data_IF_316733614309
#
_entry.id   IF_316733614309
#
_cell.length_a   1.000
_cell.length_b   1.000
_cell.length_c   1.000
_cell.angle_alpha   90.00
_cell.angle_beta   90.00
_cell.angle_gamma   90.00
#
_symmetry.space_group_name_H-M   'P 1'
#
loop_
_entity.id
_entity.type
_entity.pdbx_description
1 polymer ?
#
# COMPACT_ATOMS: atom_id res chain seq x y z
N UNK A 1 -56.68 18.01 32.52
CA UNK A 1 -57.40 17.98 31.60
C UNK A 1 -57.38 19.75 31.85
N UNK A 2 -56.85 20.24 30.74
CA UNK A 2 -57.40 21.57 29.94
C UNK A 2 -57.04 22.31 30.85
N UNK A 3 -56.90 23.49 30.38
CA UNK A 3 -56.73 24.32 28.86
C UNK A 3 -56.13 26.15 29.04
N UNK A 4 -55.14 26.62 28.65
CA UNK A 4 -54.95 27.01 27.39
C UNK A 4 -55.45 28.88 27.58
N UNK A 5 -54.40 29.75 27.58
CA UNK A 5 -54.18 31.07 26.63
C UNK A 5 -54.73 31.91 27.46
N UNK A 6 -54.14 33.48 27.49
CA UNK A 6 -53.74 34.28 26.58
C UNK A 6 -53.59 35.75 27.70
N UNK A 7 -52.91 36.82 27.10
CA UNK A 7 -52.18 37.25 25.73
C UNK A 7 -51.87 38.66 26.06
N UNK A 8 -51.14 40.09 25.85
CA UNK A 8 -50.72 40.58 25.69
C UNK A 8 -49.25 41.42 25.63
N UNK A 9 -48.67 41.60 24.40
CA UNK A 9 -48.47 42.90 23.36
C UNK A 9 -47.83 44.33 24.15
N UNK A 10 -47.44 44.74 23.78
CA UNK A 10 -46.50 44.56 22.44
C UNK A 10 -45.42 45.54 22.24
N UNK A 11 -44.72 46.31 21.22
CA UNK A 11 -44.22 47.74 20.94
C UNK A 11 -42.78 48.09 20.95
N UNK A 12 -41.72 47.26 19.60
CA UNK A 12 -40.96 48.70 19.18
C UNK A 12 -39.40 48.75 19.95
N UNK A 13 -38.34 48.60 19.03
CA UNK A 13 -37.85 49.26 18.00
C UNK A 13 -36.41 49.37 18.40
N UNK A 14 -36.07 48.54 16.81
CA UNK A 14 -34.29 49.51 16.59
C UNK A 14 -33.03 49.22 16.59
N UNK A 15 -32.21 48.71 15.57
CA UNK A 15 -30.93 48.55 15.67
C UNK A 15 -30.03 47.68 15.76
N UNK A 16 -29.90 47.12 14.62
CA UNK A 16 -28.86 47.59 13.81
C UNK A 16 -27.45 47.25 13.27
N UNK A 17 -26.99 46.20 12.94
CA UNK A 17 -25.63 45.77 12.51
C UNK A 17 -25.85 44.84 11.95
N UNK A 18 -26.31 44.10 10.84
CA UNK A 18 -25.62 42.88 9.80
C UNK A 18 -24.36 42.97 9.57
N UNK A 19 -23.54 42.29 9.78
CA UNK A 19 -21.72 42.11 9.53
C UNK A 19 -21.97 41.69 8.39
N UNK A 20 -22.22 41.87 6.88
CA UNK A 20 -22.35 41.38 5.98
C UNK A 20 -20.69 40.65 5.56
N UNK A 21 -20.49 39.58 5.81
CA UNK A 21 -19.10 39.12 5.92
C UNK A 21 -19.10 38.36 4.00
N UNK A 22 -18.55 38.79 3.23
CA UNK A 22 -18.13 39.28 1.54
C UNK A 22 -17.83 37.80 1.61
N UNK A 23 -18.92 36.83 0.89
CA UNK A 23 -18.46 35.39 0.35
C UNK A 23 -17.43 36.21 -0.91
N UNK A 24 -16.04 36.38 -1.06
CA UNK A 24 -15.34 35.75 -2.18
C UNK A 24 -15.58 34.59 -3.38
N UNK A 25 -16.18 34.61 -4.43
CA UNK A 25 -15.78 33.42 -4.92
C UNK A 25 -14.44 33.14 -5.47
N UNK A 26 -13.45 32.13 -4.74
CA UNK A 26 -12.29 32.09 -5.10
C UNK A 26 -11.80 30.73 -4.38
N UNK A 27 -12.96 29.42 -4.01
CA UNK A 27 -13.17 28.30 -3.57
C UNK A 27 -13.24 27.43 -4.33
N UNK A 28 -12.60 27.37 -5.22
CA UNK A 28 -11.98 26.57 -6.18
C UNK A 28 -10.44 26.46 -6.13
N UNK A 29 -10.32 25.67 -5.57
CA UNK A 29 -8.68 25.09 -5.33
C UNK A 29 -8.43 24.55 -6.71
N UNK A 30 -7.25 25.43 -7.67
CA UNK A 30 -6.96 24.70 -8.82
C UNK A 30 -6.45 23.28 -8.58
N UNK A 31 -6.82 22.04 -9.24
CA UNK A 31 -5.97 20.98 -9.13
C UNK A 31 -4.58 21.37 -8.89
N UNK A 32 -4.13 20.57 -7.47
CA UNK A 32 -2.73 20.82 -7.51
C UNK A 32 -1.81 19.49 -8.24
N UNK A 33 -0.96 20.10 -9.05
CA UNK A 33 -0.32 19.41 -10.01
C UNK A 33 -0.03 18.14 -9.25
N UNK A 34 0.34 16.87 -9.68
CA UNK A 34 0.73 15.67 -9.16
C UNK A 34 2.25 16.09 -8.59
N UNK A 35 2.65 16.21 -7.60
CA UNK A 35 4.10 16.94 -7.09
C UNK A 35 4.45 15.86 -7.43
N UNK A 36 5.66 16.53 -8.52
CA UNK A 36 6.82 15.22 -8.69
C UNK A 36 7.56 14.43 -7.67
N UNK A 37 7.19 13.47 -7.09
CA UNK A 37 8.26 12.71 -5.93
C UNK A 37 9.30 13.43 -5.74
N UNK A 38 10.21 13.41 -4.71
CA UNK A 38 11.20 14.22 -5.01
C UNK A 38 12.33 12.90 -5.52
N UNK A 39 13.07 13.78 -6.45
CA UNK A 39 14.08 12.80 -6.81
C UNK A 39 14.98 11.87 -6.42
N UNK A 40 14.37 10.19 -5.95
CA UNK A 40 16.05 10.12 -5.20
C UNK A 40 16.53 9.25 -5.92
N UNK A 41 17.61 9.17 -4.94
CA UNK A 41 18.53 8.64 -5.56
C UNK A 41 18.51 6.87 -5.82
N UNK A 42 18.53 6.50 -6.90
CA UNK A 42 18.72 4.76 -7.26
C UNK A 42 19.81 4.27 -6.09
N UNK A 43 18.99 3.24 -5.51
CA UNK A 43 19.43 2.50 -4.33
C UNK A 43 20.77 1.87 -5.22
N UNK A 44 22.16 1.85 -4.80
CA UNK A 44 23.07 0.84 -5.20
C UNK A 44 22.98 -0.56 -4.94
N UNK A 45 22.34 -1.09 -5.63
CA UNK A 45 22.05 -2.70 -5.73
C UNK A 45 23.60 -3.52 -5.94
N UNK A 46 23.75 -4.08 -4.56
CA UNK A 46 24.81 -5.50 -4.83
C UNK A 46 25.16 -6.09 -6.31
N UNK A 47 26.42 -6.10 -6.40
CA UNK A 47 26.70 -6.81 -8.19
C UNK A 47 26.18 -8.37 -7.59
N UNK A 48 25.34 -8.29 -8.80
CA UNK A 48 24.84 -9.93 -8.71
C UNK A 48 23.86 -10.09 -8.42
N UNK A 49 22.47 -9.34 -7.69
CA UNK A 49 21.57 -9.03 -7.19
C UNK A 49 20.32 -9.69 -8.18
N UNK A 50 20.60 -9.20 -9.39
CA UNK A 50 19.74 -9.70 -10.29
C UNK A 50 20.07 -11.06 -10.73
N UNK A 51 20.73 -11.73 -10.52
CA UNK A 51 20.55 -13.33 -11.04
C UNK A 51 20.47 -14.08 -10.02
N UNK A 52 20.70 -13.19 -8.39
CA UNK A 52 20.53 -14.57 -7.26
C UNK A 52 18.32 -13.96 -7.02
N UNK A 53 18.29 -12.99 -7.06
CA UNK A 53 17.12 -12.55 -7.11
C UNK A 53 16.30 -13.22 -8.14
N UNK A 54 16.47 -13.37 -9.42
CA UNK A 54 16.31 -14.62 -10.42
C UNK A 54 15.84 -15.95 -9.82
N UNK A 55 17.07 -16.44 -9.62
CA UNK A 55 17.02 -17.66 -8.77
C UNK A 55 16.12 -17.51 -7.37
N UNK A 56 16.12 -16.47 -6.82
CA UNK A 56 14.94 -16.81 -6.03
C UNK A 56 13.45 -17.25 -6.51
N UNK A 57 13.18 -16.23 -7.33
CA UNK A 57 12.05 -16.38 -7.60
C UNK A 57 11.30 -17.62 -8.27
N UNK A 58 12.57 -18.30 -9.76
CA UNK A 58 12.46 -19.44 -9.83
C UNK A 58 11.82 -20.17 -8.65
N UNK A 59 12.90 -20.50 -7.56
CA UNK A 59 11.88 -21.16 -6.43
C UNK A 59 10.55 -20.99 -5.58
N UNK A 60 10.51 -19.55 -5.73
CA UNK A 60 8.90 -19.26 -5.15
C UNK A 60 8.18 -19.72 -6.00
N UNK A 61 8.42 -19.54 -7.47
CA UNK A 61 7.64 -20.47 -8.31
C UNK A 61 7.22 -21.42 -8.27
N UNK A 62 8.07 -22.39 -7.98
CA UNK A 62 8.01 -23.98 -8.57
C UNK A 62 7.28 -23.89 -6.03
N UNK A 63 7.79 -23.22 -5.81
CA UNK A 63 7.27 -23.67 -4.42
C UNK A 63 5.68 -23.35 -3.68
N UNK A 64 5.06 -21.85 -4.13
CA UNK A 64 3.81 -21.53 -3.93
C UNK A 64 2.95 -21.92 -5.23
N UNK A 65 2.58 -22.70 -5.25
CA UNK A 65 1.20 -23.88 -5.85
C UNK A 65 0.08 -23.53 -4.98
N UNK A 66 0.32 -23.45 -3.45
CA UNK A 66 -0.79 -22.79 -2.32
C UNK A 66 -0.04 -21.79 -1.41
N UNK A 67 -1.04 -20.70 -1.20
CA UNK A 67 -0.34 -20.00 -0.15
C UNK A 67 -0.46 -20.50 1.11
N UNK A 68 0.69 -20.12 1.75
CA UNK A 68 0.79 -20.02 3.16
C UNK A 68 0.47 -18.61 3.99
N UNK A 69 -1.16 -18.69 4.82
CA UNK A 69 -1.47 -17.61 5.35
C UNK A 69 -1.10 -17.81 6.92
N UNK A 70 -0.20 -18.62 7.61
CA UNK A 70 -0.09 -18.30 9.03
C UNK A 70 0.32 -16.98 9.13
N UNK A 71 0.14 -16.67 10.15
CA UNK A 71 0.67 -15.50 11.28
C UNK A 71 1.80 -15.77 11.59
N UNK A 72 3.23 -14.54 11.88
CA UNK A 72 4.18 -14.71 12.43
C UNK A 72 4.32 -14.88 13.53
N UNK A 73 5.40 -15.70 14.10
CA UNK A 73 5.60 -15.80 15.48
C UNK A 73 7.16 -14.69 16.27
N UNK A 74 6.77 -13.68 14.89
CA UNK A 74 8.12 -12.80 15.24
C UNK A 74 7.36 -11.56 16.75
N UNK A 75 8.55 -11.33 17.61
CA UNK A 75 8.25 -10.89 18.45
C UNK A 75 8.52 -9.32 18.56
N UNK A 76 9.33 -8.77 17.44
CA UNK A 76 9.25 -7.25 16.98
C UNK A 76 8.20 -7.21 15.77
N UNK A 77 8.53 -6.06 15.72
CA UNK A 77 7.40 -5.27 14.50
C UNK A 77 8.58 -4.52 13.08
N UNK A 78 9.44 -3.85 13.36
CA UNK A 78 10.17 -3.55 12.52
C UNK A 78 11.80 -3.42 12.77
N UNK A 79 11.72 -4.58 11.86
CA UNK A 79 13.11 -4.93 12.04
C UNK A 79 13.57 -4.50 10.96
N UNK A 80 14.80 -3.42 10.42
CA UNK A 80 15.79 -2.91 9.67
C UNK A 80 17.25 -2.82 9.94
N UNK A 81 18.05 -3.66 9.24
CA UNK A 81 19.52 -3.64 9.44
C UNK A 81 20.00 -2.37 9.96
N UNK A 82 20.85 -2.36 10.90
CA UNK A 82 22.03 -1.46 11.11
C UNK A 82 22.44 -0.34 10.11
N UNK A 83 22.30 0.71 9.53
CA UNK A 83 22.51 1.71 8.10
C UNK A 83 21.74 1.29 7.01
N UNK A 84 20.54 0.31 6.76
CA UNK A 84 19.76 0.21 5.77
C UNK A 84 18.13 1.15 6.06
N UNK A 85 18.35 1.88 6.57
CA UNK A 85 16.56 2.46 6.38
C UNK A 85 16.72 3.28 5.15
N UNK A 86 17.47 4.00 4.84
CA UNK A 86 17.21 4.66 3.93
C UNK A 86 16.92 3.77 2.33
N UNK A 87 17.65 3.02 2.30
CA UNK A 87 17.86 2.18 1.22
C UNK A 87 16.19 1.04 1.42
N UNK A 88 16.09 0.63 2.60
CA UNK A 88 14.94 -0.12 2.61
C UNK A 88 13.49 0.52 2.47
N UNK A 89 13.47 1.90 3.14
CA UNK A 89 12.39 2.68 2.34
C UNK A 89 12.79 3.62 1.04
N UNK A 90 13.60 3.04 0.47
CA UNK A 90 13.77 3.61 -1.29
C UNK A 90 13.03 1.98 -1.87
N UNK A 91 13.64 1.40 -1.44
CA UNK A 91 13.11 -0.09 -1.89
C UNK A 91 11.48 -0.32 -2.07
N UNK A 92 10.99 0.05 -0.81
CA UNK A 92 9.52 0.02 -0.28
C UNK A 92 8.77 0.77 -1.44
N UNK A 93 9.24 1.80 -1.20
CA UNK A 93 8.80 3.39 -2.34
C UNK A 93 8.25 2.47 -3.43
N UNK A 94 9.54 2.30 -4.01
CA UNK A 94 9.47 1.11 -5.53
C UNK A 94 8.84 0.17 -5.64
N UNK A 95 8.12 -0.61 -4.77
CA UNK A 95 7.69 -1.90 -5.32
C UNK A 95 6.46 -1.16 -4.42
N UNK A 96 6.10 -0.20 -4.48
CA UNK A 96 4.44 0.85 -4.39
C UNK A 96 4.08 1.13 -5.89
N UNK A 97 5.46 1.74 -6.39
CA UNK A 97 5.34 2.65 -7.42
C UNK A 97 5.05 1.48 -8.48
N UNK A 98 5.75 0.55 -8.38
CA UNK A 98 6.01 -0.76 -9.54
C UNK A 98 4.46 -1.39 -9.66
N UNK A 99 3.40 -2.02 -8.03
CA UNK A 99 2.54 -1.91 -8.26
C UNK A 99 1.57 -1.05 -8.84
N UNK A 100 1.54 0.03 -8.24
CA UNK A 100 0.85 1.30 -8.97
C UNK A 100 0.75 1.35 -10.73
N UNK A 101 2.01 1.18 -11.06
CA UNK A 101 1.98 0.72 -12.69
C UNK A 101 1.48 -0.57 -13.12
N UNK A 102 1.30 -2.29 -12.20
CA UNK A 102 0.63 -2.70 -12.92
C UNK A 102 -1.14 -3.34 -12.99
N UNK A 103 -1.56 -2.22 -11.69
CA UNK A 103 -2.56 -2.76 -10.83
C UNK A 103 -3.33 -1.06 -10.85
N UNK A 104 -2.76 -0.17 -11.44
CA UNK A 104 -3.09 1.13 -11.08
C UNK A 104 -3.58 2.50 -9.52
N UNK A 105 -3.64 3.44 -9.80
CA UNK A 105 -3.77 4.06 -8.94
C UNK A 105 -4.83 3.95 -8.17
N UNK A 106 -5.72 3.11 -7.77
CA UNK A 106 -6.58 2.90 -6.31
C UNK A 106 -7.54 2.47 -6.91
N UNK A 107 -7.03 1.67 -8.70
CA UNK A 107 -8.17 0.70 -8.63
C UNK A 107 -8.09 -0.05 -9.00
N UNK A 108 -7.80 -1.86 -8.55
CA UNK A 108 -7.70 -2.85 -8.72
C UNK A 108 -8.34 -3.60 -9.71
N UNK A 109 -9.45 -2.87 -10.72
CA UNK A 109 -10.30 -3.73 -11.30
C UNK A 109 -9.57 -3.86 -12.76
N UNK A 110 -8.53 -3.03 -13.01
CA UNK A 110 -7.36 -3.47 -14.10
C UNK A 110 -6.02 -4.04 -14.31
N UNK A 111 -6.08 -5.02 -14.12
CA UNK A 111 -4.49 -5.77 -14.00
C UNK A 111 -3.88 -5.72 -15.21
N UNK A 112 -2.82 -5.18 -15.40
CA UNK A 112 -2.14 -5.06 -17.23
C UNK A 112 -0.81 -6.29 -16.83
N UNK A 113 -1.89 -7.47 -16.87
CA UNK A 113 -0.92 -8.34 -17.02
C UNK A 113 0.36 -8.61 -18.33
N UNK A 114 0.03 -7.25 -19.04
CA UNK A 114 0.52 -7.32 -20.41
C UNK A 114 2.39 -6.61 -19.90
N UNK A 115 2.18 -6.01 -18.72
CA UNK A 115 3.51 -4.93 -18.54
C UNK A 115 4.06 -6.25 -17.67
N UNK A 116 3.98 -7.02 -17.33
CA UNK A 116 4.54 -8.47 -16.30
C UNK A 116 4.99 -9.69 -17.26
N UNK A 117 4.12 -9.74 -18.51
CA UNK A 117 4.48 -10.95 -19.03
C UNK A 117 5.48 -10.10 -20.79
N UNK A 118 6.31 -11.06 -20.71
CA UNK A 118 6.95 -10.98 -22.13
C UNK A 118 6.49 -11.96 -22.84
N UNK A 119 6.40 -11.46 -24.16
CA UNK A 119 5.20 -11.89 -25.31
C UNK A 119 6.20 -13.58 -25.51
N UNK A 120 7.50 -14.18 -25.42
CA UNK A 120 8.22 -15.20 -25.44
C UNK A 120 8.91 -16.09 -24.35
N UNK A 121 8.87 -15.05 -23.27
CA UNK A 121 9.86 -15.74 -22.02
C UNK A 121 8.80 -16.37 -21.13
N UNK A 122 7.23 -15.61 -20.79
CA UNK A 122 6.74 -15.43 -19.78
C UNK A 122 6.74 -14.86 -18.48
N UNK A 123 6.49 -14.72 -17.26
CA UNK A 123 6.50 -13.75 -16.56
C UNK A 123 8.15 -13.03 -16.37
N UNK A 124 8.44 -12.37 -16.87
CA UNK A 124 9.89 -11.52 -17.44
C UNK A 124 9.97 -10.15 -17.64
N UNK A 125 8.68 -9.65 -17.54
CA UNK A 125 8.25 -8.45 -17.91
C UNK A 125 9.37 -7.26 -17.03
N UNK A 126 10.00 -5.98 -17.87
CA UNK A 126 10.33 -5.10 -16.87
C UNK A 126 9.77 -4.64 -15.25
N UNK A 127 8.79 -4.69 -15.04
CA UNK A 127 8.10 -4.65 -13.82
C UNK A 127 8.11 -5.74 -12.95
N UNK A 128 7.96 -7.06 -13.85
CA UNK A 128 8.20 -8.39 -12.70
C UNK A 128 9.62 -8.47 -12.51
N UNK A 129 10.77 -8.23 -13.24
CA UNK A 129 12.11 -8.08 -12.74
C UNK A 129 12.20 -7.20 -11.59
N UNK A 130 11.91 -5.79 -11.66
CA UNK A 130 12.12 -4.74 -10.88
C UNK A 130 11.52 -5.57 -9.76
N UNK A 131 10.60 -5.87 -9.36
CA UNK A 131 9.37 -5.99 -7.92
C UNK A 131 10.26 -6.85 -7.90
N UNK A 132 10.76 -8.28 -8.38
CA UNK A 132 10.88 -9.73 -7.53
C UNK A 132 12.38 -9.18 -7.01
N UNK A 133 13.41 -8.12 -7.74
CA UNK A 133 14.80 -7.65 -7.59
C UNK A 133 14.50 -6.79 -5.92
N UNK A 134 13.18 -6.15 -5.81
CA UNK A 134 13.34 -5.10 -4.88
C UNK A 134 12.91 -6.01 -3.38
N UNK A 135 11.89 -6.89 -3.70
CA UNK A 135 11.47 -7.99 -2.76
C UNK A 135 13.16 -8.72 -2.28
N UNK A 136 13.55 -9.34 -3.44
CA UNK A 136 14.85 -9.83 -2.68
C UNK A 136 16.08 -8.83 -2.10
N UNK A 137 15.71 -8.12 -2.34
CA UNK A 137 17.09 -7.09 -2.04
C UNK A 137 16.49 -6.61 -0.92
N UNK A 138 15.31 -6.61 -0.06
CA UNK A 138 14.62 -6.19 1.18
C UNK A 138 14.76 -7.49 2.10
N UNK A 139 14.21 -8.58 1.60
CA UNK A 139 14.49 -9.71 2.70
C UNK A 139 15.79 -10.11 2.73
N UNK A 140 16.71 -10.22 2.14
CA UNK A 140 18.33 -10.90 2.55
C UNK A 140 19.02 -9.79 2.85
N UNK A 141 18.75 -8.69 2.59
CA UNK A 141 20.16 -7.73 2.71
C UNK A 141 19.25 -6.32 3.61
N UNK A 142 17.99 -6.14 3.83
CA UNK A 142 18.11 -4.58 4.32
C UNK A 142 17.17 -5.28 5.97
N UNK A 143 16.32 -6.13 6.10
CA UNK A 143 16.01 -6.37 6.78
C UNK A 143 16.13 -7.50 7.86
N UNK A 144 16.17 -7.52 9.05
CA UNK A 144 16.07 -8.54 10.30
C UNK A 144 14.77 -9.53 10.38
N UNK A 145 14.87 -10.81 10.82
CA UNK A 145 13.44 -11.31 11.15
C UNK A 145 12.62 -10.40 11.96
N UNK A 146 11.27 -9.86 11.41
CA UNK A 146 10.54 -8.82 11.79
C UNK A 146 8.60 -9.28 11.61
N UNK A 147 8.34 -8.39 12.14
CA UNK A 147 6.98 -8.54 11.39
C UNK A 147 6.74 -7.77 10.38
N UNK A 148 7.99 -6.61 10.11
CA UNK A 148 7.94 -6.36 8.28
C UNK A 148 8.08 -7.30 7.54
N UNK A 149 10.01 -7.71 7.95
CA UNK A 149 9.76 -9.32 7.18
C UNK A 149 8.76 -9.92 6.55
N UNK A 150 8.03 -10.09 7.49
CA UNK A 150 6.90 -11.64 7.37
C UNK A 150 6.33 -10.64 6.51
N UNK A 151 5.83 -9.52 6.53
CA UNK A 151 4.31 -8.76 5.38
C UNK A 151 5.13 -8.43 4.23
N UNK A 152 6.67 -8.29 4.12
CA UNK A 152 7.61 -8.46 2.84
C UNK A 152 7.16 -9.40 2.45
N UNK A 153 7.81 -10.82 2.87
CA UNK A 153 7.24 -12.23 2.13
C UNK A 153 6.17 -12.26 2.05
N UNK A 154 5.43 -12.48 2.58
CA UNK A 154 3.66 -12.54 2.52
C UNK A 154 3.34 -12.00 0.77
N UNK A 155 3.59 -10.26 1.11
CA UNK A 155 3.30 -9.31 -0.20
C UNK A 155 4.11 -10.32 -1.19
N UNK A 156 4.75 -10.82 -1.33
CA UNK A 156 5.53 -11.36 -2.07
C UNK A 156 4.86 -12.62 -2.92
N UNK A 157 4.55 -13.73 -1.79
CA UNK A 157 3.97 -15.00 -1.94
C UNK A 157 2.23 -14.69 -3.04
N UNK A 158 1.60 -13.47 -2.03
CA UNK A 158 0.99 -13.38 -2.69
C UNK A 158 0.78 -12.48 -4.36
N UNK A 159 1.99 -11.98 -4.32
CA UNK A 159 2.16 -11.66 -5.88
C UNK A 159 2.66 -12.46 -6.86
N UNK A 160 3.83 -13.52 -6.68
CA UNK A 160 4.22 -14.62 -7.54
C UNK A 160 2.58 -15.62 -7.70
N UNK A 161 2.48 -15.97 -6.76
CA UNK A 161 1.07 -16.51 -6.83
C UNK A 161 -0.53 -15.95 -8.04
N UNK A 162 -0.16 -14.91 -7.43
CA UNK A 162 -1.38 -13.91 -8.24
C UNK A 162 -1.07 -13.72 -9.61
N UNK A 163 0.12 -13.86 -9.75
CA UNK A 163 0.83 -13.75 -11.09
C UNK A 163 0.59 -15.01 -11.73
N UNK A 164 1.09 -16.04 -11.08
CA UNK A 164 0.92 -17.33 -11.70
C UNK A 164 -0.45 -17.93 -11.92
N UNK A 165 -1.43 -17.67 -10.90
CA UNK A 165 -2.42 -18.30 -11.04
C UNK A 165 -3.92 -17.24 -11.72
N UNK A 166 -3.24 -16.11 -11.89
CA UNK A 166 -3.96 -14.81 -12.64
C UNK A 166 -5.30 -14.99 -11.24
N UNK A 167 -4.84 -14.44 -10.35
CA UNK A 167 -6.07 -14.58 -9.23
C UNK A 167 -5.72 -12.93 -8.90
N UNK A 168 -6.69 -11.59 -9.66
CA UNK A 168 -6.68 -10.62 -8.94
C UNK A 168 -6.89 -10.24 -7.62
N UNK A 169 -6.99 -11.00 -7.15
CA UNK A 169 -7.53 -10.84 -5.17
C UNK A 169 -6.51 -11.07 -4.76
N UNK A 170 -5.42 -11.74 -5.07
CA UNK A 170 -4.28 -11.89 -4.57
C UNK A 170 -2.91 -11.07 -4.44
N UNK A 171 -2.92 -10.74 -6.22
CA UNK A 171 -2.53 -9.32 -6.25
C UNK A 171 -2.79 -7.85 -5.65
N UNK A 172 -4.33 -8.13 -5.53
CA UNK A 172 -4.38 -6.72 -4.51
C UNK A 172 -4.20 -6.82 -3.70
N UNK A 173 -3.87 -8.12 -2.76
CA UNK A 173 -3.61 -8.06 -0.80
C UNK A 173 -2.17 -7.66 -1.12
N UNK A 174 -1.25 -8.29 -2.05
CA UNK A 174 0.22 -8.16 -2.60
C UNK A 174 0.32 -6.27 -2.10
N UNK A 175 -0.83 -5.61 -3.60
CA UNK A 175 -0.51 -4.02 -3.51
C UNK A 175 -0.95 -3.61 -2.12
N UNK A 176 -1.71 -3.87 -1.35
CA UNK A 176 -2.11 -3.17 -0.21
C UNK A 176 -1.44 -3.26 0.86
N UNK A 177 -0.31 -4.52 0.89
CA UNK A 177 0.70 -4.98 2.15
C UNK A 177 1.79 -3.68 1.77
N UNK A 178 2.36 -3.72 0.73
CA UNK A 178 3.17 -2.65 0.28
C UNK A 178 2.86 -1.16 0.30
N UNK A 179 1.87 -1.12 -0.08
CA UNK A 179 1.37 0.36 0.26
C UNK A 179 0.78 0.68 1.53
N UNK A 180 0.25 -0.16 2.46
CA UNK A 180 0.75 0.13 3.83
C UNK A 180 1.48 0.19 4.15
N UNK A 181 2.39 -0.64 4.07
CA UNK A 181 4.08 -0.44 4.72
C UNK A 181 4.81 1.11 4.14
N UNK A 182 4.39 1.00 3.45
CA UNK A 182 5.09 2.56 2.50
C UNK A 182 4.72 3.78 3.15
N UNK A 183 3.17 3.72 3.12
CA UNK A 183 2.57 4.61 3.87
C UNK A 183 3.11 4.99 5.47
N UNK A 184 3.00 3.93 6.33
CA UNK A 184 3.28 3.94 7.63
C UNK A 184 4.68 4.81 7.56
N UNK A 185 5.78 3.80 7.00
CA UNK A 185 6.97 3.92 6.88
C UNK A 185 8.02 5.28 6.60
N UNK A 186 7.42 5.63 4.85
CA UNK A 186 7.65 6.74 4.40
C UNK A 186 6.84 8.09 4.54
N UNK A 187 5.98 7.75 4.64
CA UNK A 187 5.01 8.67 4.82
C UNK A 187 4.05 9.26 6.38
N UNK A 188 5.11 8.42 7.55
CA UNK A 188 4.96 8.50 8.53
C UNK A 188 3.55 8.06 9.61
N UNK A 189 2.88 7.51 8.41
CA UNK A 189 1.53 6.92 8.94
C UNK A 189 0.32 8.09 9.50
N UNK A 190 0.54 9.04 9.20
CA UNK A 190 -0.37 10.02 8.83
C UNK A 190 -1.62 9.80 7.14
N UNK A 191 -2.60 9.46 7.59
CA UNK A 191 -3.62 9.33 6.39
C UNK A 191 -3.61 10.61 5.96
N UNK A 192 -2.94 11.17 4.98
CA UNK A 192 -2.59 12.53 4.28
C UNK A 192 -3.33 12.36 2.93
N UNK A 193 -4.47 11.97 3.02
CA UNK A 193 -4.99 11.32 1.79
C UNK A 193 -4.99 10.34 1.01
N UNK A 194 -4.30 9.34 1.48
CA UNK A 194 -4.17 7.79 0.87
C UNK A 194 -5.14 6.68 2.00
N UNK A 195 -5.89 5.79 2.09
CA UNK A 195 -6.39 5.10 2.27
C UNK A 195 -5.90 3.91 2.66
N UNK A 196 -5.03 3.74 3.67
CA UNK A 196 -4.71 2.90 4.77
C UNK A 196 -5.69 1.43 5.31
N UNK A 197 -5.41 0.76 4.65
CA UNK A 197 -6.10 -0.73 4.84
C UNK A 197 -6.05 -1.44 6.08
N UNK A 198 -4.75 -1.48 6.64
CA UNK A 198 -4.59 -1.99 8.04
C UNK A 198 -4.09 -3.84 7.78
N UNK A 199 -4.03 -4.14 6.50
CA UNK A 199 -3.50 -5.29 5.65
C UNK A 199 -2.10 -6.46 6.53
N UNK A 200 -1.42 -5.28 7.25
CA UNK A 200 -0.29 -5.90 7.68
C UNK A 200 -0.26 -6.21 8.77
N UNK A 201 1.11 -7.01 9.44
CA UNK A 201 0.70 -7.56 10.86
C UNK A 201 1.49 -6.35 11.32
N UNK A 202 2.51 -6.04 10.72
CA UNK A 202 3.82 -5.05 11.40
C UNK A 202 3.12 -3.64 12.27
N UNK A 203 1.36 -3.01 11.16
CA UNK A 203 0.80 -1.72 11.70
C UNK A 203 -0.32 -2.42 11.53
N UNK A 204 -1.25 -3.30 11.02
CA UNK A 204 -2.43 -3.63 11.03
C UNK A 204 -3.22 -3.92 11.90
N UNK A 205 -4.54 -4.43 11.66
CA UNK A 205 -5.49 -5.53 12.96
C UNK A 205 -5.64 -6.73 12.19
N UNK A 206 -4.99 -7.83 13.42
CA UNK A 206 -5.06 -8.75 12.92
C UNK A 206 -6.58 -9.51 12.56
N UNK A 207 -7.63 -8.73 13.19
CA UNK A 207 -9.07 -9.17 12.44
C UNK A 207 -8.92 -8.95 11.19
N UNK A 208 -8.43 -8.13 10.56
CA UNK A 208 -8.36 -7.33 9.01
C UNK A 208 -7.75 -8.57 8.27
N UNK A 209 -6.25 -8.88 8.72
CA UNK A 209 -5.34 -9.80 8.46
C UNK A 209 -6.34 -11.33 7.55
N UNK A 210 -7.12 -11.71 9.11
CA UNK A 210 -7.48 -12.65 9.44
C UNK A 210 -8.95 -12.26 8.15
N UNK A 211 -9.50 -11.66 8.08
CA UNK A 211 -10.39 -11.29 6.88
C UNK A 211 -10.43 -11.56 5.38
N UNK A 212 -8.95 -10.88 5.11
CA UNK A 212 -8.01 -11.19 4.47
C UNK A 212 -7.52 -12.63 3.89
N UNK A 213 -6.93 -13.41 4.41
CA UNK A 213 -6.82 -15.39 4.59
C UNK A 213 -8.05 -15.13 4.59
N UNK A 214 -8.83 -14.89 5.04
CA UNK A 214 -10.54 -15.80 4.58
C UNK A 214 -10.72 -15.70 3.04
N UNK A 215 -10.97 -14.26 2.73
CA UNK A 215 -11.05 -14.49 1.34
C UNK A 215 -10.08 -14.91 0.25
N UNK A 216 -8.88 -15.10 0.59
CA UNK A 216 -8.34 -15.56 -0.14
C UNK A 216 -8.57 -16.96 -0.26
N UNK A 217 -9.06 -17.72 0.93
CA UNK A 217 -9.52 -19.28 0.81
C UNK A 217 -10.69 -19.46 0.47
N UNK A 218 -11.51 -18.33 0.25
CA UNK A 218 -12.93 -18.83 -0.13
C UNK A 218 -13.16 -18.42 -1.40
N UNK A 219 -13.57 -19.85 -2.34
CA UNK A 219 -14.32 -19.25 -4.07
C UNK A 219 -15.62 -18.91 -3.43
#
# INVERSE_FOLDING_TARGET
MKKWIAAGAAVCAAGGMAAAAVFGPDLLGEPRAAGQAPERQAVEKPDGMAEEAEAAVRELEEAYTELDLTFSDADYSVGIRDGKQEDALAALYDLHEAFNNITGYGAVEVFAYDNIQDEDAGYEGEYYGDMTENIYYMSEHLLEPSLLQHDIDKGAELFIYGVQQENQRALRYAHRIFHDLDVHLNHGGEESGEDIWHVTETFGKESVVETMHSALNGN
#
